data_IF_720675785409
#
_entry.id   IF_720675785409
#
_cell.length_a   1.000
_cell.length_b   1.000
_cell.length_c   1.000
_cell.angle_alpha   90.00
_cell.angle_beta   90.00
_cell.angle_gamma   90.00
#
_symmetry.space_group_name_H-M   'P 1'
#
loop_
_entity.id
_entity.type
_entity.pdbx_description
1 polymer ?
#
# COMPACT_ATOMS: atom_id res chain seq x y z
N UNK A 1 -11.75 8.87 -2.68
CA UNK A 1 -13.02 7.59 -2.77
C UNK A 1 -12.56 7.07 -3.98
N UNK A 2 -11.95 5.58 -2.82
CA UNK A 2 -11.75 4.17 -3.92
C UNK A 2 -12.38 3.47 -3.25
N UNK A 3 -13.44 2.87 -4.06
CA UNK A 3 -13.76 1.69 -4.09
C UNK A 3 -13.12 0.53 -3.65
N UNK A 4 -12.66 0.11 -2.69
CA UNK A 4 -11.89 -1.39 -2.30
C UNK A 4 -12.85 -2.38 -2.80
N UNK A 5 -13.32 -2.80 -3.69
CA UNK A 5 -13.95 -3.84 -3.94
C UNK A 5 -12.88 -4.66 -4.42
N UNK A 6 -12.55 -5.31 -3.71
CA UNK A 6 -10.96 -7.03 -4.03
C UNK A 6 -11.94 -7.96 -4.08
N UNK A 7 -11.82 -8.16 -5.33
CA UNK A 7 -12.61 -8.80 -5.94
C UNK A 7 -11.90 -9.28 -7.42
N UNK A 8 -11.42 -10.65 -8.14
CA UNK A 8 -10.54 -10.61 -9.66
C UNK A 8 -12.22 -10.11 -10.41
N UNK A 9 -12.34 -8.67 -10.36
CA UNK A 9 -13.47 -8.15 -11.25
C UNK A 9 -13.78 -7.07 -11.13
N UNK A 10 -13.04 -6.41 -10.69
CA UNK A 10 -12.99 -4.56 -10.70
C UNK A 10 -13.54 -4.19 -11.87
N UNK A 11 -14.12 -3.23 -12.03
CA UNK A 11 -15.18 -2.62 -13.47
C UNK A 11 -14.12 -2.45 -14.29
N UNK A 12 -14.28 -2.77 -15.34
CA UNK A 12 -12.77 -2.30 -16.46
C UNK A 12 -13.56 -1.44 -17.25
N UNK A 13 -13.18 0.04 -16.19
CA UNK A 13 -13.18 1.21 -16.98
C UNK A 13 -13.08 2.19 -15.72
N UNK A 14 -13.50 3.70 -16.20
CA UNK A 14 -13.30 4.67 -15.30
C UNK A 14 -14.65 4.62 -14.10
N UNK A 15 -14.49 4.68 -13.49
CA UNK A 15 -13.56 5.13 -12.23
C UNK A 15 -12.73 3.85 -12.27
N UNK A 16 -11.16 3.39 -12.19
CA UNK A 16 -10.29 2.41 -12.43
C UNK A 16 -10.41 1.66 -10.89
N UNK A 17 -10.50 0.39 -10.44
CA UNK A 17 -10.47 -0.12 -9.66
C UNK A 17 -8.78 0.04 -9.06
N UNK A 18 -7.97 0.38 -8.29
CA UNK A 18 -6.78 0.41 -7.66
C UNK A 18 -6.12 -1.02 -8.00
N UNK A 19 -6.77 -2.65 -8.10
CA UNK A 19 -6.42 -3.80 -8.41
C UNK A 19 -6.24 -3.89 -9.69
N UNK A 20 -7.24 -3.89 -10.71
CA UNK A 20 -6.55 -3.52 -12.02
C UNK A 20 -5.89 -2.89 -12.44
N UNK A 21 -5.87 -1.92 -12.02
CA UNK A 21 -4.52 -0.66 -12.42
C UNK A 21 -3.09 -1.41 -11.89
N UNK A 22 -2.73 -2.50 -10.62
CA UNK A 22 -1.94 -2.97 -10.02
C UNK A 22 -1.74 -4.50 -10.81
N UNK A 23 -2.66 -4.92 -11.68
CA UNK A 23 -2.59 -6.34 -12.33
C UNK A 23 -2.58 -6.06 -13.74
N UNK A 24 -2.50 -4.59 -13.76
CA UNK A 24 -1.50 -4.04 -15.19
C UNK A 24 -0.50 -3.77 -15.51
N UNK A 25 0.07 -2.86 -13.97
CA UNK A 25 1.25 -2.43 -13.71
C UNK A 25 1.95 -3.83 -13.65
N UNK A 26 1.69 -4.63 -12.85
CA UNK A 26 2.64 -5.96 -12.33
C UNK A 26 2.64 -7.17 -13.76
N UNK A 27 2.11 -6.28 -14.93
CA UNK A 27 1.87 -7.10 -16.11
C UNK A 27 1.31 -8.73 -15.57
N UNK A 28 0.58 -9.07 -14.61
CA UNK A 28 -0.47 -9.91 -14.49
C UNK A 28 -1.45 -10.42 -15.68
N UNK A 29 -2.06 -9.19 -16.05
CA UNK A 29 -3.36 -9.55 -17.43
C UNK A 29 -2.33 -10.29 -18.45
N UNK A 30 -3.50 -11.11 -19.35
CA UNK A 30 -2.84 -11.26 -20.32
C UNK A 30 -1.97 -9.70 -21.56
N UNK A 31 -1.52 -10.25 -22.53
CA UNK A 31 -1.03 -9.68 -23.75
C UNK A 31 -2.43 -8.54 -24.57
N UNK A 32 -3.12 -9.45 -24.48
CA UNK A 32 -4.10 -8.84 -25.59
C UNK A 32 -5.10 -7.72 -24.61
N UNK A 33 -5.75 -8.11 -22.86
CA UNK A 33 -6.66 -6.76 -22.08
C UNK A 33 -5.35 -5.89 -21.64
N UNK A 34 -4.09 -6.18 -21.88
CA UNK A 34 -3.30 -5.28 -21.24
C UNK A 34 -2.90 -4.16 -23.05
N UNK A 35 -2.51 -4.56 -23.45
CA UNK A 35 -3.04 -4.06 -24.68
C UNK A 35 -3.83 -3.20 -25.14
N UNK A 36 -5.47 -3.74 -24.54
CA UNK A 36 -6.52 -2.75 -24.40
C UNK A 36 -6.73 -1.85 -24.03
N UNK A 37 -6.06 -1.93 -22.51
CA UNK A 37 -6.27 -1.17 -21.06
C UNK A 37 -5.31 0.16 -21.39
N UNK A 38 -4.43 -0.44 -22.06
CA UNK A 38 -2.57 0.59 -21.99
C UNK A 38 -3.18 1.96 -22.71
N UNK A 39 -4.04 1.60 -23.42
CA UNK A 39 -4.26 3.18 -24.31
C UNK A 39 -5.40 4.22 -23.35
N UNK A 40 -6.46 3.50 -22.52
CA UNK A 40 -7.41 3.86 -22.33
C UNK A 40 -6.49 4.81 -20.33
N UNK A 41 -5.84 3.65 -20.17
CA UNK A 41 -5.11 4.15 -18.87
C UNK A 41 -4.31 5.33 -18.98
N UNK A 42 -3.92 5.21 -20.35
CA UNK A 42 -2.69 6.56 -20.63
C UNK A 42 -3.42 8.00 -21.21
N UNK A 43 -4.69 7.65 -21.29
CA UNK A 43 -5.56 8.44 -21.82
C UNK A 43 -6.27 9.42 -20.78
N UNK A 44 -6.31 8.52 -19.52
CA UNK A 44 -6.87 9.15 -18.43
C UNK A 44 -5.57 9.67 -16.78
N UNK A 45 -5.59 10.89 -16.91
CA UNK A 45 -4.96 11.23 -15.78
C UNK A 45 -5.17 10.54 -14.34
N UNK A 46 -5.93 10.42 -13.69
CA UNK A 46 -6.04 9.73 -12.91
C UNK A 46 -5.91 8.67 -12.18
N UNK A 47 -5.77 7.55 -13.43
CA UNK A 47 -5.24 6.38 -13.75
C UNK A 47 -3.87 6.74 -13.54
N UNK A 48 -3.22 7.33 -14.61
CA UNK A 48 -1.89 7.78 -14.83
C UNK A 48 -1.02 8.10 -13.34
N UNK A 49 -1.67 9.14 -12.33
CA UNK A 49 -1.47 9.19 -11.03
C UNK A 49 -0.99 8.10 -10.45
N UNK A 50 -1.99 6.93 -10.34
CA UNK A 50 -2.09 5.76 -9.95
C UNK A 50 -0.71 4.99 -10.34
N UNK A 51 -0.72 5.13 -11.47
CA UNK A 51 0.45 4.14 -12.15
C UNK A 51 2.14 5.04 -11.88
N UNK A 52 2.18 6.08 -11.57
CA UNK A 52 3.23 6.69 -11.48
C UNK A 52 3.39 6.79 -10.19
N UNK A 53 2.69 6.46 -9.03
CA UNK A 53 3.04 6.46 -7.83
C UNK A 53 3.22 4.82 -7.19
N UNK A 54 2.87 3.86 -7.90
CA UNK A 54 3.52 2.62 -8.27
C UNK A 54 4.88 2.42 -8.40
N UNK A 55 5.19 3.34 -10.04
CA UNK A 55 6.50 3.17 -10.33
C UNK A 55 7.66 3.67 -9.38
N UNK A 56 7.03 5.12 -8.83
CA UNK A 56 7.98 5.45 -7.55
C UNK A 56 8.23 4.37 -6.66
N UNK A 57 6.74 3.64 -6.07
CA UNK A 57 7.12 2.89 -4.65
C UNK A 57 7.88 1.66 -5.23
N UNK A 58 8.14 1.04 -6.56
CA UNK A 58 9.52 0.47 -7.25
C UNK A 58 10.71 0.64 -7.24
N UNK A 59 10.41 2.30 -7.74
CA UNK A 59 11.79 2.94 -8.04
C UNK A 59 12.60 2.72 -6.06
N UNK A 60 11.73 3.11 -5.26
CA UNK A 60 11.87 3.05 -3.96
C UNK A 60 12.70 2.11 -3.40
N UNK A 61 12.15 0.99 -3.39
CA UNK A 61 11.92 -0.49 -3.20
C UNK A 61 13.56 -1.04 -3.69
N UNK A 62 13.70 -0.13 -5.44
CA UNK A 62 14.92 -0.90 -5.63
C UNK A 62 15.91 0.03 -5.35
N UNK A 63 16.12 0.58 -4.92
CA UNK A 63 17.31 1.85 -4.07
C UNK A 63 17.38 0.99 -2.76
N UNK A 64 16.94 -0.12 -1.98
CA UNK A 64 17.47 -0.83 -0.85
C UNK A 64 18.05 -2.26 -1.48
N UNK A 65 18.15 -2.23 -2.99
CA UNK A 65 18.60 -3.68 -3.08
C UNK A 65 20.56 -3.05 -3.17
N UNK A 66 20.38 -1.84 -3.53
CA UNK A 66 22.21 -1.57 -3.59
C UNK A 66 22.81 -1.67 -1.91
N UNK A 67 21.72 -1.22 -1.02
CA UNK A 67 22.00 -1.81 0.47
C UNK A 67 23.41 -2.63 0.99
N UNK A 68 24.20 -2.42 1.83
CA UNK A 68 25.25 -3.29 2.13
C UNK A 68 24.36 -3.87 3.62
N UNK A 69 23.69 -5.18 3.06
CA UNK A 69 23.03 -6.28 3.31
C UNK A 69 23.75 -6.88 3.98
N UNK A 70 24.00 -8.03 5.46
CA UNK A 70 24.50 -9.37 5.53
C UNK A 70 24.20 -10.41 4.80
N UNK A 71 24.93 -11.02 3.80
CA UNK A 71 24.80 -12.13 3.02
C UNK A 71 24.36 -13.08 3.79
N UNK A 72 23.22 -13.80 3.04
CA UNK A 72 22.20 -15.11 4.20
C UNK A 72 23.54 -15.95 4.00
N UNK A 73 23.45 -16.91 5.93
CA UNK A 73 24.39 -17.51 5.95
C UNK A 73 24.19 -18.63 5.36
N UNK A 74 25.25 -19.36 4.75
CA UNK A 74 25.87 -20.40 4.01
C UNK A 74 25.12 -21.86 4.32
N UNK A 75 24.76 -21.93 5.46
CA UNK A 75 24.01 -23.31 6.00
C UNK A 75 22.77 -23.30 5.79
N UNK A 76 22.15 -21.81 5.75
CA UNK A 76 20.60 -21.27 5.57
C UNK A 76 20.34 -21.29 3.89
N UNK A 77 21.20 -21.14 3.24
CA UNK A 77 21.30 -21.52 1.93
C UNK A 77 21.38 -22.73 1.13
N UNK A 78 21.93 -23.39 2.01
CA UNK A 78 22.32 -24.93 1.69
C UNK A 78 21.23 -25.96 1.94
N UNK A 79 20.52 -25.44 3.27
CA UNK A 79 19.39 -26.13 3.62
C UNK A 79 17.83 -25.37 2.43
N UNK A 80 18.01 -24.36 1.99
CA UNK A 80 17.02 -24.29 1.26
C UNK A 80 17.29 -24.40 -0.18
N UNK A 81 18.37 -24.89 -0.94
CA UNK A 81 18.32 -25.37 -1.79
C UNK A 81 18.42 -26.86 -1.64
N UNK A 82 18.88 -27.73 -0.72
CA UNK A 82 18.23 -29.44 -0.40
C UNK A 82 17.02 -29.31 -0.53
N UNK A 83 16.15 -28.47 -0.07
CA UNK A 83 14.61 -28.46 0.11
C UNK A 83 13.98 -28.10 -1.38
N UNK A 84 14.45 -27.32 -2.14
CA UNK A 84 14.19 -27.02 -3.24
C UNK A 84 14.40 -28.42 -4.30
N UNK A 85 15.34 -28.77 -4.03
CA UNK A 85 16.10 -30.03 -4.61
C UNK A 85 15.15 -31.57 -4.41
N UNK A 86 14.84 -31.88 -3.25
CA UNK A 86 13.41 -32.59 -2.64
C UNK A 86 12.19 -32.73 -3.40
N UNK A 87 11.81 -31.56 -3.83
CA UNK A 87 10.41 -31.14 -4.72
C UNK A 87 10.65 -31.02 -5.66
N UNK A 88 11.76 -30.49 -6.44
CA UNK A 88 12.29 -30.98 -7.89
C UNK A 88 11.94 -32.44 -8.22
N UNK A 89 12.81 -32.70 -7.39
CA UNK A 89 12.55 -35.17 -7.24
C UNK A 89 11.42 -35.37 -7.35
N UNK A 90 10.19 -34.79 -5.90
CA UNK A 90 9.18 -35.30 -5.72
C UNK A 90 8.20 -35.10 -7.12
N UNK A 91 8.37 -33.88 -7.38
CA UNK A 91 7.58 -33.35 -8.97
C UNK A 91 7.88 -33.72 -10.33
N UNK A 92 9.26 -34.58 -10.31
CA UNK A 92 9.76 -35.42 -11.03
C UNK A 92 8.86 -36.83 -11.44
N UNK A 93 8.25 -36.76 -13.16
CA UNK A 93 7.36 -37.60 -13.68
C UNK A 93 8.16 -39.39 -12.95
N UNK A 94 7.74 -39.96 -12.31
CA UNK A 94 8.38 -41.25 -12.09
C UNK A 94 8.21 -41.59 -10.53
N UNK A 95 8.25 -40.86 -9.50
CA UNK A 95 8.07 -41.20 -8.33
C UNK A 95 7.00 -41.52 -7.79
N UNK A 96 5.72 -42.01 -8.22
CA UNK A 96 4.65 -42.79 -7.31
C UNK A 96 5.46 -43.54 -6.78
N UNK A 97 6.42 -44.07 -5.43
CA UNK A 97 6.18 -45.04 -4.75
C UNK A 97 4.79 -45.02 -4.12
N UNK A 98 3.90 -45.71 -4.61
CA UNK A 98 2.76 -46.29 -3.48
C UNK A 98 2.69 -46.04 -2.30
N UNK A 99 2.61 -44.98 -1.51
CA UNK A 99 2.18 -45.05 -0.30
C UNK A 99 0.78 -45.23 -0.58
N UNK A 100 0.23 -46.28 -0.11
CA UNK A 100 -1.28 -46.14 -0.01
C UNK A 100 -1.57 -45.38 0.91
N UNK A 101 -2.72 -44.73 0.88
CA UNK A 101 -3.50 -43.38 1.25
C UNK A 101 -4.15 -44.11 2.17
N UNK A 102 -4.70 -44.34 3.68
CA UNK A 102 -5.78 -44.62 4.23
C UNK A 102 -6.91 -43.74 3.35
N UNK A 103 -7.86 -44.13 3.42
CA UNK A 103 -9.39 -43.84 2.49
C UNK A 103 -9.74 -42.07 3.19
N UNK A 104 -9.38 -41.22 2.43
CA UNK A 104 -9.92 -39.89 2.30
C UNK A 104 -11.08 -39.50 1.83
N UNK A 105 -12.32 -39.11 2.22
CA UNK A 105 -13.26 -39.20 1.64
C UNK A 105 -13.39 -38.13 0.16
N UNK A 106 -14.54 -38.11 -1.10
CA UNK A 106 -14.30 -37.17 -2.25
C UNK A 106 -13.71 -35.68 -2.22
N UNK A 107 -12.70 -35.24 -2.34
CA UNK A 107 -12.07 -33.67 -2.58
C UNK A 107 -12.38 -33.36 -3.80
N UNK A 108 -13.35 -32.57 -3.72
CA UNK A 108 -13.71 -31.91 -4.77
C UNK A 108 -13.17 -30.91 -5.51
N UNK A 109 -13.13 -30.89 -7.32
CA UNK A 109 -12.17 -30.79 -8.19
C UNK A 109 -11.44 -29.64 -7.96
N UNK A 110 -9.97 -30.32 -7.92
CA UNK A 110 -8.58 -29.34 -8.05
C UNK A 110 -9.15 -27.55 -8.61
N UNK A 111 -9.57 -26.51 -7.79
CA UNK A 111 -9.01 -25.71 -8.61
C UNK A 111 -7.61 -25.08 -8.91
N UNK A 112 -7.39 -24.90 -10.16
CA UNK A 112 -6.42 -24.64 -10.73
C UNK A 112 -5.82 -23.56 -9.89
N UNK A 113 -4.86 -23.52 -9.37
CA UNK A 113 -3.81 -22.35 -8.58
C UNK A 113 -2.81 -21.75 -9.93
N UNK A 114 -3.54 -20.50 -10.16
CA UNK A 114 -3.37 -19.59 -11.47
C UNK A 114 -1.81 -19.33 -11.53
N UNK A 115 -0.75 -20.27 -10.92
CA UNK A 115 0.45 -19.72 -10.99
C UNK A 115 1.26 -19.74 -12.32
N UNK A 116 1.06 -18.42 -12.71
CA UNK A 116 1.83 -17.93 -13.74
C UNK A 116 3.05 -18.39 -14.07
N UNK A 117 3.99 -18.94 -14.91
CA UNK A 117 5.47 -19.32 -14.67
C UNK A 117 6.19 -17.74 -14.97
N UNK A 118 6.84 -17.53 -14.03
CA UNK A 118 7.94 -16.85 -13.54
C UNK A 118 8.52 -16.41 -15.12
N UNK A 119 9.21 -17.57 -15.89
CA UNK A 119 9.80 -17.26 -17.16
C UNK A 119 8.62 -16.55 -18.16
N UNK A 120 8.26 -17.32 -17.96
CA UNK A 120 6.67 -16.69 -19.03
C UNK A 120 6.15 -14.94 -18.60
N UNK A 121 6.53 -14.88 -17.39
CA UNK A 121 6.32 -13.34 -16.87
C UNK A 121 7.54 -12.57 -17.32
N UNK A 122 8.82 -12.75 -16.81
CA UNK A 122 10.18 -12.35 -17.39
C UNK A 122 10.00 -12.11 -19.14
N UNK A 123 9.52 -13.29 -19.78
CA UNK A 123 9.72 -13.01 -20.92
C UNK A 123 8.53 -12.02 -21.91
N UNK A 124 7.66 -11.87 -20.97
CA UNK A 124 6.65 -10.61 -21.39
C UNK A 124 7.18 -8.99 -21.19
N UNK A 125 7.99 -8.99 -20.35
CA UNK A 125 8.14 -8.10 -19.71
C UNK A 125 10.04 -7.23 -20.80
N UNK A 126 10.43 -8.66 -21.40
CA UNK A 126 11.17 -7.86 -22.30
C UNK A 126 10.84 -7.72 -23.71
N UNK A 127 9.92 -8.15 -23.81
CA UNK A 127 9.48 -8.25 -24.86
C UNK A 127 8.97 -6.30 -25.02
N UNK A 128 8.49 -5.88 -24.19
CA UNK A 128 8.12 -4.75 -24.06
C UNK A 128 9.52 -3.46 -24.23
N UNK A 129 10.26 -3.93 -23.45
CA UNK A 129 11.72 -2.87 -23.55
C UNK A 129 12.06 -3.38 -24.72
N UNK A 130 12.16 -4.43 -25.68
CA UNK A 130 12.61 -4.28 -26.92
C UNK A 130 12.25 -3.97 -27.93
N UNK A 131 10.83 -2.66 -27.84
CA UNK A 131 10.40 -2.07 -28.47
C UNK A 131 10.55 -0.56 -28.55
N UNK A 132 11.66 -0.16 -27.54
CA UNK A 132 11.91 0.96 -26.82
C UNK A 132 13.82 1.67 -27.26
N UNK A 133 14.21 0.16 -27.50
CA UNK A 133 15.90 0.22 -27.41
C UNK A 133 16.61 0.12 -28.34
N UNK A 134 16.06 0.55 -29.41
CA UNK A 134 16.57 0.52 -31.19
C UNK A 134 17.02 1.99 -31.24
N UNK A 135 17.49 2.95 -31.12
CA UNK A 135 18.20 3.36 -31.56
C UNK A 135 18.89 4.84 -31.17
N UNK A 136 20.04 4.54 -30.34
CA UNK A 136 20.84 5.27 -29.62
C UNK A 136 22.16 4.32 -30.31
N UNK A 137 22.50 4.19 -31.47
CA UNK A 137 23.86 3.82 -31.89
C UNK A 137 24.93 5.36 -31.95
N UNK A 138 25.87 5.58 -31.25
CA UNK A 138 26.93 6.30 -31.20
C UNK A 138 27.23 7.50 -32.23
N UNK A 139 27.78 8.72 -31.33
CA UNK A 139 28.13 9.74 -32.24
C UNK A 139 29.48 10.26 -30.96
N UNK A 140 30.39 10.26 -31.30
CA UNK A 140 31.64 10.57 -30.53
C UNK A 140 32.14 12.19 -30.39
N UNK A 141 32.59 12.67 -29.64
CA UNK A 141 32.17 13.58 -29.01
C UNK A 141 33.15 15.16 -30.22
N UNK A 142 32.78 16.00 -30.26
CA UNK A 142 32.96 17.59 -30.45
C UNK A 142 32.53 18.56 -29.63
N UNK A 143 33.57 19.44 -29.03
CA UNK A 143 33.75 20.18 -28.32
C UNK A 143 33.72 21.93 -29.02
N UNK A 144 32.41 22.22 -29.08
CA UNK A 144 31.92 24.19 -29.39
C UNK A 144 31.58 24.79 -28.47
N UNK A 145 32.45 25.39 -27.57
CA UNK A 145 31.43 26.72 -26.77
C UNK A 145 31.22 27.65 -28.03
N UNK A 146 30.17 28.46 -27.60
CA UNK A 146 29.41 29.61 -28.29
C UNK A 146 29.30 30.07 -27.14
N UNK A 147 29.78 31.44 -27.40
CA UNK A 147 29.20 32.80 -26.05
C UNK A 147 28.64 33.86 -27.19
N UNK A 148 27.47 33.72 -27.04
CA UNK A 148 26.40 34.65 -27.42
C UNK A 148 26.68 36.02 -26.71
N UNK A 149 27.22 36.69 -27.16
CA UNK A 149 27.12 38.46 -26.89
C UNK A 149 26.28 39.09 -27.15
N UNK A 150 24.69 39.61 -26.48
CA UNK A 150 23.85 40.60 -27.02
C UNK A 150 24.15 41.94 -26.42
N UNK A 151 24.26 43.16 -26.88
CA UNK A 151 24.41 44.32 -25.84
C UNK A 151 23.31 44.67 -25.46
N UNK A 152 23.08 45.77 -24.47
CA UNK A 152 22.35 46.19 -24.03
C UNK A 152 21.68 47.54 -24.64
N UNK A 153 20.66 47.74 -24.16
CA UNK A 153 19.94 49.02 -24.46
C UNK A 153 18.35 49.50 -23.45
N UNK A 154 18.51 49.76 -22.36
CA UNK A 154 17.42 50.64 -21.94
C UNK A 154 16.48 50.65 -20.22
N UNK A 155 17.21 51.46 -19.81
CA UNK A 155 16.34 51.59 -18.40
C UNK A 155 15.15 51.93 -18.81
N UNK A 156 14.63 51.63 -17.86
CA UNK A 156 13.55 52.47 -17.11
C UNK A 156 12.59 51.50 -16.00
N UNK A 157 12.02 52.67 -14.67
CA UNK A 157 12.09 52.01 -13.21
C UNK A 157 10.53 51.54 -13.60
N UNK A 158 10.33 50.61 -12.03
CA UNK A 158 9.36 50.57 -11.25
C UNK A 158 8.17 49.40 -10.90
N UNK A 159 8.85 49.41 -9.71
CA UNK A 159 8.10 48.41 -8.59
C UNK A 159 8.49 47.41 -8.31
N UNK A 160 9.55 47.58 -7.35
CA UNK A 160 9.14 46.25 -6.02
C UNK A 160 8.25 45.60 -5.65
N UNK A 161 8.06 44.37 -5.59
CA UNK A 161 7.22 43.56 -5.19
C UNK A 161 7.91 41.65 -5.57
N UNK A 162 9.19 42.07 -4.90
CA UNK A 162 9.89 40.34 -4.26
C UNK A 162 8.93 39.75 -3.03
N UNK A 163 7.79 38.71 -3.39
CA UNK A 163 7.58 38.03 -2.13
C UNK A 163 8.45 37.43 -1.65
N UNK A 164 8.95 37.94 -0.21
CA UNK A 164 9.77 37.84 0.53
C UNK A 164 9.30 35.84 1.03
N UNK A 165 10.53 35.12 0.65
CA UNK A 165 10.34 33.70 1.31
C UNK A 165 10.13 34.05 3.33
N UNK A 166 9.55 32.95 4.12
CA UNK A 166 9.29 33.57 5.16
C UNK A 166 10.16 32.54 5.75
N UNK A 167 10.89 33.78 6.81
CA UNK A 167 11.91 33.15 7.63
C UNK A 167 11.31 31.78 9.15
N UNK A 168 12.69 31.15 9.11
CA UNK A 168 11.95 30.03 10.47
C UNK A 168 11.60 30.71 11.89
N UNK A 169 10.52 30.40 12.25
CA UNK A 169 9.86 30.99 13.67
C UNK A 169 10.06 29.95 14.62
N UNK A 170 10.44 30.11 16.15
CA UNK A 170 11.19 29.35 16.72
C UNK A 170 10.19 28.11 17.34
N UNK A 171 11.22 26.49 17.34
CA UNK A 171 10.58 25.84 18.18
C UNK A 171 9.84 25.96 19.61
N UNK A 172 8.10 25.97 19.91
CA UNK A 172 7.60 25.65 20.51
C UNK A 172 7.06 24.69 20.97
N UNK A 173 7.55 23.27 21.16
CA UNK A 173 6.27 22.51 21.75
C UNK A 173 6.11 20.91 20.91
N UNK A 174 6.68 19.84 20.93
CA UNK A 174 5.68 18.59 20.61
C UNK A 174 4.77 18.41 20.07
N UNK A 175 4.37 17.56 19.47
CA UNK A 175 2.98 16.88 19.70
C UNK A 175 1.78 17.42 19.03
N UNK A 176 1.97 17.30 17.24
CA UNK A 176 0.74 17.83 16.84
C UNK A 176 0.67 17.25 15.43
N UNK A 177 0.59 16.06 15.07
CA UNK A 177 0.62 15.86 13.44
C UNK A 177 -1.05 16.13 13.36
N UNK A 178 -1.38 17.07 12.33
CA UNK A 178 -2.80 17.10 12.06
C UNK A 178 -3.72 15.74 12.09
N UNK A 179 -4.96 16.33 12.40
CA UNK A 179 -5.58 14.88 12.70
C UNK A 179 -5.99 14.39 11.59
N UNK A 180 -6.21 13.07 11.17
CA UNK A 180 -6.27 12.49 9.70
C UNK A 180 -8.31 12.72 9.81
N UNK A 181 -9.04 13.28 8.81
CA UNK A 181 -9.87 13.01 8.73
C UNK A 181 -10.77 11.82 8.06
N UNK A 182 -11.55 11.28 9.13
CA UNK A 182 -12.53 9.94 8.55
C UNK A 182 -13.85 10.02 8.28
N UNK A 183 -14.27 10.32 7.32
CA UNK A 183 -15.52 10.22 6.90
C UNK A 183 -16.11 8.39 7.20
N UNK A 184 -17.34 8.54 7.76
CA UNK A 184 -17.97 7.50 8.33
C UNK A 184 -18.09 6.15 7.07
N UNK A 185 -17.89 6.86 6.05
CA UNK A 185 -18.03 5.39 4.53
C UNK A 185 -16.82 5.23 3.73
N UNK A 186 -15.53 5.65 5.07
CA UNK A 186 -13.99 5.08 4.57
C UNK A 186 -12.98 4.92 5.50
N UNK A 187 -13.48 4.35 6.78
CA UNK A 187 -12.78 4.00 8.20
C UNK A 187 -11.73 2.83 7.64
N UNK A 188 -12.07 2.17 6.54
CA UNK A 188 -11.07 1.11 5.94
C UNK A 188 -9.91 1.51 5.71
N UNK A 189 -9.62 2.77 5.10
CA UNK A 189 -7.95 3.26 4.62
C UNK A 189 -7.37 3.85 6.20
N UNK A 190 -8.10 4.11 6.83
CA UNK A 190 -7.60 4.67 8.15
C UNK A 190 -6.74 3.56 8.91
N UNK A 191 -7.70 2.47 8.85
CA UNK A 191 -7.09 0.92 9.75
C UNK A 191 -5.56 0.85 9.61
N UNK A 192 -4.94 1.05 8.22
CA UNK A 192 -3.38 0.55 8.16
C UNK A 192 -2.88 1.62 9.00
N UNK A 193 -2.99 2.82 8.38
CA UNK A 193 -2.66 4.17 9.41
C UNK A 193 -2.42 4.15 11.04
N UNK A 194 -3.27 3.13 11.26
CA UNK A 194 -3.88 3.13 12.89
C UNK A 194 -3.53 2.12 13.69
N UNK A 195 -2.57 0.67 12.88
CA UNK A 195 -2.19 -0.20 13.77
C UNK A 195 -0.55 0.05 14.22
N UNK A 196 -0.31 0.04 15.66
CA UNK A 196 0.89 0.19 15.85
C UNK A 196 1.11 1.68 16.40
N UNK A 197 -0.23 2.60 16.16
CA UNK A 197 0.03 4.38 16.96
C UNK A 197 -0.65 4.00 18.36
N UNK A 198 -0.26 4.61 19.30
CA UNK A 198 -0.74 4.94 20.48
C UNK A 198 -1.06 6.46 20.60
N UNK A 199 -1.97 6.46 20.47
CA UNK A 199 -2.19 8.34 20.68
C UNK A 199 -3.18 8.54 21.17
N UNK A 200 -3.61 9.32 22.29
CA UNK A 200 -4.64 9.24 23.50
C UNK A 200 -5.29 10.57 23.01
N UNK A 201 -4.64 11.66 22.50
CA UNK A 201 -5.12 12.80 21.93
C UNK A 201 -5.94 13.90 22.55
N UNK A 202 -7.49 14.11 22.24
CA UNK A 202 -8.24 14.75 23.59
C UNK A 202 -8.58 13.86 24.90
N UNK A 203 -8.72 12.05 24.85
CA UNK A 203 -8.72 11.24 26.00
C UNK A 203 -7.35 11.57 26.82
N UNK A 204 -6.47 12.08 26.63
CA UNK A 204 -5.46 12.49 27.74
C UNK A 204 -4.58 11.50 27.99
N UNK A 205 -4.99 9.89 28.38
CA UNK A 205 -4.61 9.17 29.29
C UNK A 205 -5.36 7.71 28.79
N UNK A 206 -4.21 7.01 29.17
CA UNK A 206 -4.82 5.39 29.29
C UNK A 206 -6.12 4.65 29.89
N UNK A 207 -6.19 5.54 31.33
CA UNK A 207 -7.33 5.79 32.42
C UNK A 207 -8.77 5.83 31.73
N UNK A 208 -8.22 6.93 30.85
CA UNK A 208 -9.73 7.69 30.76
C UNK A 208 -10.32 6.51 29.34
N UNK A 209 -9.20 6.17 28.41
CA UNK A 209 -9.91 4.96 27.44
C UNK A 209 -9.86 3.96 28.15
N UNK A 210 -9.15 3.46 28.80
CA UNK A 210 -9.79 1.88 29.38
C UNK A 210 -11.45 1.96 30.20
N UNK A 211 -11.64 3.62 30.72
CA UNK A 211 -12.97 3.55 31.37
C UNK A 211 -14.02 3.43 29.74
N UNK A 212 -13.55 4.03 29.28
CA UNK A 212 -14.71 4.31 27.93
C UNK A 212 -14.73 3.46 27.26
N UNK A 213 -13.60 1.90 26.81
CA UNK A 213 -13.61 0.74 26.59
C UNK A 213 -14.40 0.03 27.63
N UNK A 214 -13.94 0.07 28.69
CA UNK A 214 -15.16 -0.80 29.24
C UNK A 214 -16.89 -0.09 29.41
N UNK A 215 -17.28 0.73 29.14
CA UNK A 215 -18.73 1.36 29.29
C UNK A 215 -18.91 1.10 28.01
N UNK A 216 -18.56 1.01 27.10
CA UNK A 216 -18.77 -0.17 25.84
C UNK A 216 -18.83 -1.57 25.59
N UNK A 217 -18.84 -2.07 26.80
CA UNK A 217 -18.68 -3.66 27.08
C UNK A 217 -16.99 -4.12 26.25
N UNK A 218 -16.38 -3.32 26.11
CA UNK A 218 -14.96 -4.30 25.68
C UNK A 218 -14.11 -4.70 27.21
N UNK A 219 -14.25 -6.14 27.05
CA UNK A 219 -13.57 -6.66 28.22
C UNK A 219 -11.77 -6.28 28.16
N UNK A 220 -11.72 -5.49 29.43
CA UNK A 220 -9.89 -4.78 29.74
C UNK A 220 -8.89 -5.77 29.39
N UNK A 221 -9.21 -7.59 29.15
CA UNK A 221 -8.23 -8.22 28.57
C UNK A 221 -7.63 -7.65 27.16
N UNK A 222 -8.56 -7.54 26.33
CA UNK A 222 -8.87 -7.23 25.13
C UNK A 222 -7.98 -5.68 24.82
N UNK A 223 -6.52 -6.34 24.66
CA UNK A 223 -5.64 -4.90 24.36
C UNK A 223 -5.70 -4.53 22.85
N UNK A 224 -6.25 -2.94 22.41
CA UNK A 224 -6.00 -2.55 21.26
C UNK A 224 -4.78 -2.56 20.62
N UNK A 225 -5.25 -2.97 18.97
CA UNK A 225 -3.90 -2.73 18.42
C UNK A 225 -3.56 -1.57 18.05
N UNK A 226 -4.40 -0.66 18.06
CA UNK A 226 -3.71 0.70 17.84
C UNK A 226 -4.87 1.86 18.33
N UNK A 227 -4.33 2.65 18.52
CA UNK A 227 -5.41 4.31 18.56
C UNK A 227 -5.28 5.64 18.59
N UNK A 228 -5.91 6.44 17.83
CA UNK A 228 -5.44 7.71 17.79
C UNK A 228 -6.41 8.75 18.09
N UNK A 229 -6.55 10.12 17.43
CA UNK A 229 -7.26 11.17 17.10
C UNK A 229 -7.46 11.52 15.80
N UNK A 230 -9.02 11.50 15.25
CA UNK A 230 -9.80 11.69 14.22
C UNK A 230 -10.49 12.50 14.53
N UNK A 231 -11.04 12.73 13.14
CA UNK A 231 -12.27 13.84 13.08
C UNK A 231 -13.38 13.10 12.28
N UNK A 232 -14.62 13.00 12.68
CA UNK A 232 -15.44 12.47 12.37
C UNK A 232 -16.91 13.00 12.30
N UNK A 233 -17.10 13.43 10.70
CA UNK A 233 -18.68 14.47 10.76
C UNK A 233 -18.14 15.86 11.08
N UNK A 234 -17.26 16.10 11.62
CA UNK A 234 -16.35 17.67 12.36
C UNK A 234 -16.15 17.09 13.42
N UNK A 235 -16.52 16.35 14.02
CA UNK A 235 -16.52 15.69 16.03
C UNK A 235 -15.11 15.41 15.98
N UNK A 236 -14.46 16.09 17.36
CA UNK A 236 -13.01 15.50 17.52
C UNK A 236 -13.61 13.84 17.75
N UNK A 237 -13.00 12.83 17.27
CA UNK A 237 -13.09 11.55 18.02
C UNK A 237 -11.73 10.75 18.54
N UNK A 238 -11.65 9.65 19.26
CA UNK A 238 -10.80 8.80 18.73
C UNK A 238 -10.92 7.23 18.22
N UNK A 239 -10.17 6.72 17.46
CA UNK A 239 -10.76 6.05 16.89
C UNK A 239 -9.73 5.23 17.50
N UNK A 240 -10.62 3.74 18.41
CA UNK A 240 -9.92 2.19 18.79
C UNK A 240 -10.00 1.18 17.70
N UNK A 241 -8.58 0.14 17.57
CA UNK A 241 -9.04 -1.04 16.32
C UNK A 241 -8.67 -1.84 17.36
N UNK A 242 -9.37 -2.61 17.83
CA UNK A 242 -9.85 -3.71 18.61
C UNK A 242 -9.75 -5.16 17.75
N UNK A 243 -8.83 -6.25 18.67
CA UNK A 243 -9.27 -7.28 18.03
C UNK A 243 -10.61 -8.17 18.32
N UNK A 244 -11.20 -8.80 17.64
CA UNK A 244 -12.74 -9.71 17.82
C UNK A 244 -12.71 -11.27 18.61
N UNK A 245 -11.12 -11.80 18.32
CA UNK A 245 -10.80 -13.06 18.19
C UNK A 245 -11.19 -14.39 17.45
N UNK A 246 -11.31 -13.66 16.34
CA UNK A 246 -12.10 -14.00 14.79
C UNK A 246 -10.77 -13.39 13.97
N UNK A 247 -10.44 -14.90 13.29
CA UNK A 247 -9.72 -14.85 12.23
C UNK A 247 -9.59 -13.64 11.37
N UNK A 248 -9.11 -12.49 10.81
CA UNK A 248 -9.69 -11.78 9.87
C UNK A 248 -10.81 -11.00 10.09
N UNK A 249 -11.14 -10.42 11.47
CA UNK A 249 -12.29 -9.77 11.81
C UNK A 249 -11.34 -8.55 12.91
N UNK A 250 -11.41 -7.27 12.56
CA UNK A 250 -11.63 -6.36 13.82
C UNK A 250 -12.57 -5.50 13.64
N UNK A 251 -12.97 -4.89 15.23
CA UNK A 251 -13.54 -3.91 15.83
C UNK A 251 -13.51 -2.87 15.45
N UNK A 252 -13.82 -1.58 14.85
CA UNK A 252 -13.64 -0.14 15.01
C UNK A 252 -14.78 0.58 15.94
N UNK A 253 -13.87 1.15 16.51
CA UNK A 253 -14.83 1.90 18.13
C UNK A 253 -14.28 3.17 18.16
N UNK A 254 -15.01 4.55 16.85
CA UNK A 254 -15.09 5.92 17.68
C UNK A 254 -15.78 6.28 18.99
N UNK A 255 -14.48 6.74 19.39
CA UNK A 255 -14.91 7.68 21.04
C UNK A 255 -15.37 8.56 20.97
N UNK A 256 -16.39 9.64 21.40
CA UNK A 256 -16.26 11.04 21.82
C UNK A 256 -15.17 11.36 22.71
N UNK A 257 -14.60 12.18 22.85
CA UNK A 257 -13.29 13.10 24.16
C UNK A 257 -14.33 12.83 25.22
N UNK A 258 -14.98 13.41 25.23
CA UNK A 258 -16.14 13.27 26.92
C UNK A 258 -16.26 12.05 27.41
N UNK A 259 -16.20 11.28 26.83
CA UNK A 259 -16.57 9.22 27.13
C UNK A 259 -16.03 8.98 28.49
N UNK A 260 -16.60 8.02 29.20
CA UNK A 260 -16.02 8.01 30.94
C UNK A 260 -17.04 6.97 31.47
N UNK A 261 -17.09 6.67 32.37
CA UNK A 261 -17.66 5.51 32.67
C UNK A 261 -19.46 5.64 32.91
N UNK A 262 -19.80 6.76 33.11
CA UNK A 262 -21.55 6.57 32.82
C UNK A 262 -22.31 6.92 31.71
N UNK A 263 -21.09 7.03 30.80
CA UNK A 263 -21.68 7.57 29.39
C UNK A 263 -20.64 7.05 28.35
N UNK A 264 -20.92 6.41 27.60
CA UNK A 264 -19.79 5.23 26.51
C UNK A 264 -19.53 6.28 25.32
N UNK A 265 -19.79 7.31 24.77
CA UNK A 265 -19.44 8.18 23.86
C UNK A 265 -19.41 7.68 22.62
N UNK A 266 -19.71 6.09 22.69
CA UNK A 266 -19.99 5.97 21.22
C UNK A 266 -20.35 6.61 19.83
N UNK A 267 -19.44 7.15 19.04
CA UNK A 267 -19.55 7.73 17.82
C UNK A 267 -20.35 6.62 16.87
N UNK A 268 -18.95 5.41 16.76
CA UNK A 268 -18.90 4.58 16.11
C UNK A 268 -18.83 3.16 16.23
N UNK A 269 -19.26 2.10 15.95
CA UNK A 269 -19.02 0.79 16.12
C UNK A 269 -19.47 0.14 15.23
N UNK A 270 -18.38 -0.59 14.49
CA UNK A 270 -18.83 -1.39 13.52
C UNK A 270 -17.30 -2.14 13.43
N UNK A 271 -17.99 -4.00 12.89
CA UNK A 271 -16.42 -4.66 12.18
C UNK A 271 -16.66 -5.14 11.04
N UNK A 272 -15.29 -4.38 11.25
CA UNK A 272 -14.59 -5.07 9.65
C UNK A 272 -13.66 -6.25 9.76
N UNK A 273 -14.14 -6.95 8.45
CA UNK A 273 -13.86 -8.29 8.21
C UNK A 273 -14.91 -9.02 7.32
N UNK A 274 -14.74 -10.28 6.38
CA UNK A 274 -15.18 -11.02 5.88
C UNK A 274 -15.71 -12.39 6.55
N UNK A 275 -17.30 -12.34 6.68
CA UNK A 275 -17.45 -13.65 7.09
C UNK A 275 -17.56 -14.86 5.81
N UNK A 276 -16.88 -15.65 5.51
CA UNK A 276 -17.01 -16.21 4.60
C UNK A 276 -18.45 -16.82 4.31
#
# INVERSE_FOLDING_TARGET
>A
MTDVSRGHGGTVGPPWSVDVLADLHAGVLDEQDAAELWPRVNADPDARAIIDALESTTSDLSGFADLDVVPMPADVASRIDAALERERQAQAPGSSTAVTPPTQPPQSPAQGSNVVSLDAARARRNKRLGWGAGFLAAAAAVVAAVLVVVPGTGTDQGGDNLAQPPAPEPSSGAGNAPPVAVDSGNVSAAIGDISGVRDFGPLENEQRLDACLEANGVDPAVQPVGFRPVTVDGEQAVVVLLTTGQRGQLRVLALAPDCGPEDPGTLMDETVGHQG
#
